data_IF_557757045261
#
_entry.id   IF_557757045261
#
_cell.length_a   1.000
_cell.length_b   1.000
_cell.length_c   1.000
_cell.angle_alpha   90.00
_cell.angle_beta   90.00
_cell.angle_gamma   90.00
#
_symmetry.space_group_name_H-M   'P 1'
#
loop_
_entity.id
_entity.type
_entity.pdbx_description
1 polymer ?
#
# COMPACT_ATOMS: atom_id res chain seq x y z
N UNK A 1 -20.26 -26.29 32.00
CA UNK A 1 -19.79 -26.12 33.37
C UNK A 1 -19.73 -27.35 33.74
N UNK A 2 -18.51 -27.35 34.22
CA UNK A 2 -18.14 -29.04 35.15
C UNK A 2 -19.15 -29.26 36.35
N UNK A 3 -20.10 -30.03 35.78
CA UNK A 3 -21.23 -30.83 36.91
C UNK A 3 -20.45 -31.65 37.89
N UNK A 4 -20.21 -31.02 38.74
CA UNK A 4 -19.57 -31.22 39.78
C UNK A 4 -20.07 -32.81 40.76
N UNK A 5 -21.03 -33.35 40.57
CA UNK A 5 -21.45 -34.04 41.44
C UNK A 5 -21.75 -35.76 40.92
N UNK A 6 -21.37 -36.74 41.84
CA UNK A 6 -20.71 -37.56 40.80
C UNK A 6 -21.99 -38.94 40.52
N UNK A 7 -23.22 -37.77 40.41
CA UNK A 7 -24.16 -38.59 39.69
C UNK A 7 -24.40 -37.82 38.14
N UNK A 8 -24.52 -38.49 37.23
CA UNK A 8 -25.09 -38.26 35.98
C UNK A 8 -26.01 -37.53 35.85
N UNK A 9 -26.56 -36.36 34.20
CA UNK A 9 -27.69 -35.63 34.71
C UNK A 9 -28.92 -36.86 34.70
N UNK A 10 -28.73 -37.79 33.79
CA UNK A 10 -29.58 -39.20 33.75
C UNK A 10 -30.30 -39.07 34.79
N UNK A 11 -29.02 -40.17 36.11
CA UNK A 11 -29.01 -40.50 37.07
C UNK A 11 -30.14 -39.60 37.49
N UNK A 12 -29.43 -38.43 37.99
CA UNK A 12 -30.72 -37.21 38.92
C UNK A 12 -31.66 -37.41 38.41
N UNK A 13 -32.29 -37.11 37.48
CA UNK A 13 -33.36 -36.86 36.54
C UNK A 13 -34.52 -38.01 36.77
N UNK A 14 -33.80 -39.65 36.79
CA UNK A 14 -34.56 -40.35 36.87
C UNK A 14 -35.01 -40.69 38.85
N UNK A 15 -33.88 -40.51 39.54
CA UNK A 15 -33.91 -40.24 40.89
C UNK A 15 -35.24 -39.55 41.56
N UNK A 16 -34.85 -37.75 40.86
CA UNK A 16 -36.13 -37.25 40.91
C UNK A 16 -37.93 -37.93 40.82
N UNK A 17 -37.54 -37.88 39.34
CA UNK A 17 -39.03 -38.48 39.47
C UNK A 17 -39.39 -39.83 39.76
N UNK A 18 -38.71 -40.60 40.44
CA UNK A 18 -39.43 -41.87 40.89
C UNK A 18 -39.18 -40.92 42.70
N UNK A 19 -39.09 -40.30 42.62
CA UNK A 19 -38.72 -39.59 44.53
C UNK A 19 -40.27 -38.96 44.37
N UNK A 20 -40.42 -37.89 43.29
CA UNK A 20 -41.32 -37.22 43.48
C UNK A 20 -43.03 -38.27 43.49
N UNK A 21 -43.04 -39.35 42.50
CA UNK A 21 -44.15 -40.36 42.24
C UNK A 21 -44.24 -41.09 43.52
N UNK A 22 -43.25 -41.09 44.27
CA UNK A 22 -43.39 -42.02 45.54
C UNK A 22 -44.51 -41.57 46.42
N UNK A 23 -45.22 -40.44 46.57
CA UNK A 23 -46.52 -40.23 47.14
C UNK A 23 -47.69 -40.86 46.43
N UNK A 24 -47.61 -40.93 44.91
CA UNK A 24 -48.75 -41.53 44.49
C UNK A 24 -48.92 -43.25 44.20
N UNK A 25 -47.47 -43.47 44.68
CA UNK A 25 -46.87 -44.79 44.31
C UNK A 25 -47.01 -45.75 45.94
N UNK A 26 -47.03 -44.64 47.04
CA UNK A 26 -46.49 -45.18 47.97
C UNK A 26 -45.73 -46.00 48.52
N UNK A 27 -45.05 -45.61 47.74
CA UNK A 27 -43.38 -46.07 48.07
C UNK A 27 -42.68 -45.54 48.90
N UNK A 28 -41.87 -46.00 49.67
CA UNK A 28 -40.88 -45.63 51.03
C UNK A 28 -39.39 -44.88 50.16
N UNK A 29 -38.83 -43.61 51.07
CA UNK A 29 -37.64 -43.16 50.66
C UNK A 29 -36.49 -44.33 50.06
N UNK A 30 -36.70 -45.33 51.32
CA UNK A 30 -35.85 -46.48 51.11
C UNK A 30 -36.06 -47.24 49.80
N UNK A 31 -36.94 -47.81 49.72
CA UNK A 31 -37.56 -48.53 48.26
C UNK A 31 -37.27 -47.56 47.05
N UNK A 32 -37.30 -45.95 46.88
CA UNK A 32 -36.66 -45.98 45.57
C UNK A 32 -34.71 -45.58 45.82
N UNK A 33 -34.12 -45.65 46.83
CA UNK A 33 -32.74 -46.00 47.37
C UNK A 33 -32.44 -47.03 46.71
N UNK A 34 -32.90 -48.18 46.85
CA UNK A 34 -33.04 -49.60 46.42
C UNK A 34 -33.41 -49.68 44.76
N UNK A 35 -34.63 -48.89 44.42
CA UNK A 35 -34.58 -49.01 43.04
C UNK A 35 -33.49 -48.46 42.03
N UNK A 36 -33.27 -47.16 42.75
CA UNK A 36 -31.47 -46.72 42.07
C UNK A 36 -30.09 -47.62 42.18
N UNK A 37 -30.23 -47.98 43.15
CA UNK A 37 -29.23 -49.10 43.45
C UNK A 37 -29.23 -50.31 42.43
N UNK A 38 -30.33 -51.00 42.35
CA UNK A 38 -30.38 -52.29 41.21
C UNK A 38 -30.42 -51.78 39.77
N UNK A 39 -30.76 -50.40 39.63
CA UNK A 39 -30.95 -49.54 37.91
C UNK A 39 -29.59 -49.73 37.59
N UNK A 40 -28.59 -48.66 38.37
CA UNK A 40 -27.27 -47.77 38.18
C UNK A 40 -26.10 -48.72 38.62
N UNK A 41 -25.96 -49.72 39.59
CA UNK A 41 -24.97 -50.22 39.96
C UNK A 41 -24.14 -49.39 40.99
N UNK A 42 -24.60 -47.96 41.43
CA UNK A 42 -23.95 -47.29 42.20
C UNK A 42 -25.19 -46.78 43.66
N UNK A 43 -23.91 -46.27 44.75
CA UNK A 43 -24.92 -46.28 45.50
C UNK A 43 -25.73 -45.06 45.60
N UNK A 44 -27.11 -45.40 46.12
CA UNK A 44 -28.01 -43.99 46.27
C UNK A 44 -27.56 -42.70 46.84
N UNK A 45 -28.24 -41.96 46.44
CA UNK A 45 -28.17 -40.14 46.66
C UNK A 45 -28.61 -40.27 47.92
N UNK A 46 -28.28 -39.28 48.57
CA UNK A 46 -29.15 -39.19 49.89
C UNK A 46 -30.16 -38.72 50.00
N UNK A 47 -31.05 -38.93 50.97
CA UNK A 47 -32.60 -38.21 51.11
C UNK A 47 -32.41 -37.10 51.00
N UNK A 48 -31.72 -36.48 51.62
CA UNK A 48 -31.30 -34.61 51.61
C UNK A 48 -31.05 -34.55 49.68
N UNK A 49 -30.33 -35.11 49.36
CA UNK A 49 -29.97 -34.91 48.22
C UNK A 49 -31.05 -35.18 47.12
N UNK A 50 -31.66 -35.94 46.99
CA UNK A 50 -33.36 -36.40 46.29
C UNK A 50 -34.43 -35.51 46.61
N UNK A 51 -34.75 -34.91 47.62
CA UNK A 51 -35.27 -33.48 48.20
C UNK A 51 -34.90 -32.27 47.47
N UNK A 52 -33.40 -32.11 47.86
CA UNK A 52 -32.86 -31.03 47.00
C UNK A 52 -33.33 -30.78 45.40
N UNK A 53 -33.58 -31.85 44.72
CA UNK A 53 -32.92 -32.18 43.61
C UNK A 53 -34.40 -32.00 42.99
N UNK A 54 -35.38 -32.72 43.77
CA UNK A 54 -36.91 -32.70 43.20
C UNK A 54 -37.40 -31.36 43.72
N UNK A 55 -37.36 -30.65 44.83
CA UNK A 55 -37.07 -29.16 44.89
C UNK A 55 -36.71 -28.42 43.57
N UNK A 56 -35.39 -28.18 43.33
CA UNK A 56 -34.84 -27.67 42.08
C UNK A 56 -35.56 -28.25 40.97
N UNK A 57 -35.89 -29.43 40.50
CA UNK A 57 -36.21 -29.70 39.07
C UNK A 57 -37.56 -28.99 38.95
N UNK A 58 -38.63 -29.22 39.96
CA UNK A 58 -39.86 -28.70 40.22
C UNK A 58 -40.00 -27.31 40.13
N UNK A 59 -39.26 -26.60 40.26
CA UNK A 59 -39.27 -25.31 40.77
C UNK A 59 -38.86 -24.58 39.25
N UNK A 60 -37.28 -24.90 39.00
CA UNK A 60 -36.56 -24.35 38.01
C UNK A 60 -36.37 -25.13 36.57
N UNK A 61 -36.99 -26.30 36.46
CA UNK A 61 -37.15 -27.58 35.33
C UNK A 61 -35.34 -28.06 35.01
N UNK A 62 -34.63 -27.65 36.13
CA UNK A 62 -33.25 -27.86 36.03
C UNK A 62 -32.74 -28.58 37.30
N UNK A 63 -32.04 -29.82 36.81
CA UNK A 63 -30.98 -30.60 38.22
C UNK A 63 -29.51 -30.68 38.10
N UNK A 64 -29.15 -29.32 37.07
CA UNK A 64 -28.10 -29.10 36.97
C UNK A 64 -27.46 -28.54 38.20
N UNK A 65 -25.94 -28.13 38.93
CA UNK A 65 -25.32 -26.93 39.87
C UNK A 65 -25.83 -25.78 39.32
N UNK A 66 -26.12 -25.10 39.95
CA UNK A 66 -25.94 -23.38 39.48
C UNK A 66 -24.55 -23.00 40.18
N UNK A 67 -24.78 -21.95 38.72
CA UNK A 67 -23.13 -20.79 39.04
C UNK A 67 -23.06 -20.38 40.81
N UNK A 68 -21.97 -20.95 41.61
CA UNK A 68 -21.85 -20.30 42.41
C UNK A 68 -21.40 -19.26 42.17
N UNK A 69 -22.22 -18.26 43.57
CA UNK A 69 -21.54 -16.88 43.74
C UNK A 69 -20.38 -16.54 43.88
N UNK A 70 -19.38 -16.17 42.78
CA UNK A 70 -18.03 -16.09 43.15
C UNK A 70 -17.64 -15.08 44.07
N UNK A 71 -16.64 -14.40 44.85
CA UNK A 71 -16.08 -13.14 45.30
C UNK A 71 -16.46 -12.10 44.95
N UNK A 72 -17.49 -11.37 45.35
CA UNK A 72 -17.99 -10.27 44.87
C UNK A 72 -16.97 -9.44 44.49
N UNK A 73 -16.94 -8.61 43.20
CA UNK A 73 -16.43 -7.68 42.25
C UNK A 73 -16.51 -6.28 43.19
N UNK A 74 -15.93 -6.10 44.09
CA UNK A 74 -15.53 -4.81 44.69
C UNK A 74 -15.19 -3.86 43.67
N UNK A 75 -16.11 -3.08 42.51
CA UNK A 75 -15.73 -2.27 41.43
C UNK A 75 -16.60 -1.43 40.86
N UNK A 76 -17.75 -1.06 41.44
CA UNK A 76 -18.73 -0.01 40.61
C UNK A 76 -18.22 1.23 41.25
N UNK A 77 -17.71 1.77 42.36
CA UNK A 77 -17.32 3.12 42.98
C UNK A 77 -15.85 3.71 42.17
N UNK A 78 -15.79 4.08 41.32
CA UNK A 78 -14.38 4.88 40.60
C UNK A 78 -14.61 4.65 39.47
N UNK A 79 -15.50 3.86 38.67
CA UNK A 79 -15.08 3.68 37.03
C UNK A 79 -15.25 4.72 36.45
N UNK A 80 -16.50 5.60 36.82
CA UNK A 80 -16.76 6.97 36.24
C UNK A 80 -15.59 8.18 36.54
N UNK A 81 -15.03 8.17 37.58
CA UNK A 81 -13.90 8.24 37.67
C UNK A 81 -12.59 8.45 36.65
N UNK A 82 -12.10 7.46 36.51
CA UNK A 82 -11.28 6.62 36.14
C UNK A 82 -11.86 7.14 34.60
N UNK A 83 -12.53 7.36 34.25
CA UNK A 83 -13.34 7.44 32.52
C UNK A 83 -13.48 9.12 32.33
N UNK A 84 -13.93 9.54 33.09
CA UNK A 84 -13.65 11.29 33.00
C UNK A 84 -12.51 11.56 33.05
N UNK A 85 -11.29 11.05 33.66
CA UNK A 85 -10.28 11.16 33.95
C UNK A 85 -9.49 10.83 32.48
N UNK A 86 -9.50 9.68 31.71
CA UNK A 86 -8.97 9.68 31.13
C UNK A 86 -9.47 9.94 29.65
N UNK A 87 -10.72 10.51 29.12
CA UNK A 87 -11.56 11.82 28.24
C UNK A 87 -10.72 12.73 28.55
N UNK A 88 -10.42 13.22 29.41
CA UNK A 88 -9.95 14.77 29.95
C UNK A 88 -8.28 14.58 29.34
N UNK A 89 -7.28 13.42 29.69
CA UNK A 89 -5.99 13.42 29.95
C UNK A 89 -5.54 12.12 29.05
N UNK A 90 -5.89 11.99 27.84
CA UNK A 90 -5.82 10.58 27.05
C UNK A 90 -4.17 10.43 27.08
N UNK A 91 -3.41 10.91 27.17
CA UNK A 91 -1.81 10.72 26.91
C UNK A 91 -1.21 10.57 28.11
N UNK A 92 -1.98 10.53 29.41
CA UNK A 92 -1.58 10.80 30.48
C UNK A 92 -1.03 9.24 31.19
N UNK A 93 -0.17 8.67 31.45
CA UNK A 93 0.56 7.41 32.20
C UNK A 93 -0.22 6.47 32.98
N UNK A 94 -0.70 5.54 33.12
CA UNK A 94 -1.06 4.93 33.76
C UNK A 94 -1.20 4.84 35.41
N UNK A 95 0.45 5.40 35.91
CA UNK A 95 1.37 5.64 36.97
C UNK A 95 0.91 6.63 37.61
N UNK A 96 0.78 8.04 36.85
CA UNK A 96 0.38 9.01 37.22
C UNK A 96 -1.22 9.11 37.56
N UNK A 97 -1.73 8.82 36.67
CA UNK A 97 -3.27 8.44 37.24
C UNK A 97 -3.74 7.38 38.45
N UNK A 98 -2.76 6.41 38.13
CA UNK A 98 -3.11 5.44 39.79
C UNK A 98 -2.73 6.62 41.19
N UNK A 99 -2.04 6.98 40.95
CA UNK A 99 -1.26 8.22 41.98
C UNK A 99 -2.28 9.20 42.26
N UNK A 100 -2.91 9.71 41.35
CA UNK A 100 -4.14 10.87 41.57
C UNK A 100 -5.32 10.60 41.79
N UNK A 101 -6.09 9.25 41.38
CA UNK A 101 -6.93 8.71 41.36
C UNK A 101 -7.14 7.69 42.74
N UNK A 102 -5.70 7.73 43.71
CA UNK A 102 -5.73 6.90 44.63
C UNK A 102 -5.82 5.61 44.56
N UNK A 103 -6.28 5.15 42.69
CA UNK A 103 -6.25 3.49 42.68
C UNK A 103 -5.04 2.90 42.57
N UNK A 104 -5.01 1.51 43.13
CA UNK A 104 -4.25 0.74 42.84
C UNK A 104 -3.83 0.83 41.31
N UNK A 105 -2.41 0.65 40.76
CA UNK A 105 -2.50 0.25 39.50
C UNK A 105 -3.06 -1.03 38.63
N UNK A 106 -2.50 -1.90 39.04
CA UNK A 106 -3.02 -3.17 38.77
C UNK A 106 -4.96 -3.13 38.71
N UNK A 107 -5.58 -2.41 39.35
CA UNK A 107 -6.79 -2.16 39.63
C UNK A 107 -7.24 -0.92 38.08
N UNK A 108 -6.73 -0.44 38.17
CA UNK A 108 -6.83 1.08 37.19
C UNK A 108 -6.80 0.22 35.74
N UNK A 109 -5.36 -0.80 35.40
CA UNK A 109 -5.04 -1.48 34.66
C UNK A 109 -6.16 -2.39 33.85
N UNK A 110 -6.83 -3.06 35.19
CA UNK A 110 -7.54 -4.00 34.88
C UNK A 110 -8.85 -3.00 34.52
N UNK A 111 -9.37 -2.27 35.39
CA UNK A 111 -11.07 -1.67 34.89
C UNK A 111 -10.88 -1.02 33.28
N UNK A 112 -9.18 -0.52 32.69
CA UNK A 112 -9.86 0.13 31.67
C UNK A 112 -9.57 -1.46 30.97
N UNK A 113 -8.95 -2.15 31.20
CA UNK A 113 -9.47 -3.28 29.95
C UNK A 113 -10.19 -3.82 30.05
N UNK A 114 -10.92 -4.30 31.45
CA UNK A 114 -12.19 -5.50 31.60
C UNK A 114 -13.47 -4.94 31.14
N UNK A 115 -13.90 -3.34 31.77
CA UNK A 115 -14.89 -2.44 32.14
C UNK A 115 -15.37 -1.61 31.29
N UNK A 116 -13.92 -0.51 31.18
CA UNK A 116 -13.80 0.08 29.77
C UNK A 116 -13.42 -0.28 28.52
N UNK A 117 -13.19 -1.55 28.24
CA UNK A 117 -12.90 -2.14 26.63
C UNK A 117 -11.73 -0.75 26.45
N UNK A 118 -11.01 -0.67 27.19
CA UNK A 118 -9.61 -0.05 26.12
C UNK A 118 -8.99 -0.49 25.65
N UNK A 119 -8.61 -0.15 24.53
CA UNK A 119 -7.41 -1.32 24.07
C UNK A 119 -5.59 0.14 24.03
N UNK A 120 -4.59 -0.22 24.33
CA UNK A 120 -3.46 0.13 23.98
C UNK A 120 -3.51 0.80 22.71
N UNK A 121 -3.37 2.25 22.43
CA UNK A 121 -3.31 2.93 20.96
C UNK A 121 -1.60 3.09 20.75
N UNK A 122 -1.11 2.80 20.23
CA UNK A 122 0.44 3.44 20.14
C UNK A 122 0.21 4.35 18.78
N UNK A 123 0.52 5.51 18.90
CA UNK A 123 0.28 6.36 17.44
C UNK A 123 2.05 6.16 16.56
N UNK A 124 1.16 6.03 15.53
CA UNK A 124 2.18 5.54 14.48
C UNK A 124 3.27 7.24 13.91
N UNK A 125 3.76 7.34 13.97
CA UNK A 125 4.69 8.85 13.54
C UNK A 125 3.87 8.62 12.44
N UNK A 126 3.11 10.38 12.33
CA UNK A 126 2.91 10.69 10.79
C UNK A 126 3.79 12.32 10.70
N UNK A 127 3.74 12.25 9.57
CA UNK A 127 4.71 13.40 8.77
C UNK A 127 3.56 14.34 9.20
N UNK A 128 4.25 15.41 10.21
CA UNK A 128 3.19 16.63 10.36
C UNK A 128 2.79 17.80 9.22
N UNK A 129 1.66 17.83 9.20
CA UNK A 129 1.18 18.26 8.19
C UNK A 129 0.43 20.11 8.54
N UNK A 130 1.02 20.72 7.63
CA UNK A 130 0.63 22.26 7.96
C UNK A 130 -0.85 22.73 7.65
N UNK A 131 -1.46 23.97 7.98
CA UNK A 131 -2.96 24.13 7.74
C UNK A 131 -3.30 24.19 6.23
N UNK A 132 -1.78 24.85 5.58
CA UNK A 132 -2.31 24.80 3.72
C UNK A 132 -2.05 23.17 3.18
N UNK A 133 -1.30 22.31 3.55
CA UNK A 133 -1.32 20.87 3.70
C UNK A 133 -2.61 19.76 3.57
N UNK A 134 -3.78 20.50 4.28
CA UNK A 134 -4.56 20.28 4.64
C UNK A 134 -5.96 20.41 4.06
N UNK A 135 -5.52 21.94 3.33
CA UNK A 135 -6.48 22.54 2.21
C UNK A 135 -5.89 21.96 0.84
N UNK A 136 -4.46 21.81 0.74
CA UNK A 136 -4.09 20.99 -0.57
C UNK A 136 -4.32 19.92 -0.88
N UNK A 137 -4.39 18.68 0.25
CA UNK A 137 -4.73 17.65 0.60
C UNK A 137 -6.57 17.26 -0.12
N UNK A 138 -7.13 18.04 0.65
CA UNK A 138 -8.64 18.26 0.88
C UNK A 138 -8.85 18.43 -1.05
N UNK A 139 -8.53 19.46 -1.88
CA UNK A 139 -8.24 19.90 -2.81
C UNK A 139 -8.04 18.66 -3.98
N UNK A 140 -6.72 18.25 -3.71
CA UNK A 140 -6.16 16.85 -4.14
C UNK A 140 -7.04 16.01 -4.35
N UNK A 141 -7.93 15.51 -3.67
CA UNK A 141 -8.84 14.31 -3.15
C UNK A 141 -10.04 14.75 -3.95
N UNK A 142 -10.57 15.98 -4.33
CA UNK A 142 -12.06 16.62 -5.06
C UNK A 142 -11.47 16.42 -6.39
N UNK A 143 -10.24 16.86 -6.76
CA UNK A 143 -10.06 16.47 -8.49
C UNK A 143 -9.88 15.44 -8.66
N UNK A 144 -9.46 14.39 -7.58
CA UNK A 144 -9.36 12.88 -7.62
C UNK A 144 -10.51 12.27 -7.72
N UNK A 145 -12.00 12.28 -7.80
CA UNK A 145 -13.18 12.43 -7.40
C UNK A 145 -13.47 12.59 -9.21
N UNK A 146 -12.49 13.63 -9.75
CA UNK A 146 -13.24 13.55 -10.97
C UNK A 146 -11.89 13.24 -12.04
N UNK A 147 -11.93 11.92 -12.71
CA UNK A 147 -10.90 11.23 -13.41
C UNK A 147 -10.52 12.49 -14.98
N UNK A 148 -11.93 12.62 -15.26
CA UNK A 148 -11.71 13.69 -16.59
C UNK A 148 -10.98 14.48 -16.59
N UNK A 149 -11.06 15.30 -15.47
CA UNK A 149 -10.04 16.27 -14.99
C UNK A 149 -8.68 16.35 -13.98
N UNK A 150 -8.52 15.03 -14.01
CA UNK A 150 -7.05 15.11 -13.82
C UNK A 150 -6.30 15.03 -15.00
N UNK A 151 -5.51 16.12 -15.04
CA UNK A 151 -4.51 16.54 -16.16
C UNK A 151 -3.51 15.26 -15.73
N UNK A 152 -3.30 14.26 -17.12
CA UNK A 152 -2.56 13.50 -17.50
C UNK A 152 -1.06 14.16 -17.17
N UNK A 153 -0.50 13.37 -16.42
CA UNK A 153 0.82 14.30 -15.72
C UNK A 153 1.41 14.06 -17.54
N UNK A 154 1.02 15.63 -17.85
CA UNK A 154 2.29 15.95 -18.68
C UNK A 154 3.73 15.69 -18.05
N UNK A 155 4.56 14.51 -18.42
CA UNK A 155 5.83 14.88 -18.64
C UNK A 155 5.83 16.20 -19.23
N UNK A 156 6.78 17.46 -19.00
CA UNK A 156 6.37 18.18 -19.82
C UNK A 156 7.56 17.83 -20.57
N UNK A 157 6.73 17.67 -21.62
CA UNK A 157 7.13 17.17 -23.17
C UNK A 157 7.79 18.89 -23.54
N UNK A 158 9.01 18.62 -23.00
CA UNK A 158 10.50 19.21 -23.37
C UNK A 158 10.08 18.85 -24.52
N UNK A 159 10.12 19.42 -25.56
CA UNK A 159 9.57 19.03 -27.35
C UNK A 159 11.76 18.70 -27.47
N UNK A 160 12.12 17.95 -28.01
CA UNK A 160 13.21 17.92 -27.85
C UNK A 160 14.07 19.08 -28.38
N UNK A 161 14.87 20.29 -27.97
CA UNK A 161 15.12 21.24 -28.24
C UNK A 161 15.87 20.76 -30.16
N UNK A 162 15.42 21.67 -30.59
CA UNK A 162 16.27 21.68 -32.06
C UNK A 162 17.26 22.77 -32.28
N UNK A 163 18.77 22.75 -32.30
CA UNK A 163 19.35 23.61 -32.77
C UNK A 163 20.36 23.42 -34.04
N UNK A 164 20.30 24.55 -34.45
CA UNK A 164 21.09 24.28 -35.89
C UNK A 164 22.58 25.28 -35.67
N UNK A 165 23.70 24.47 -36.50
CA UNK A 165 25.30 24.77 -36.30
C UNK A 165 25.72 24.78 -37.64
N UNK A 166 26.65 25.85 -37.27
CA UNK A 166 27.42 25.63 -38.79
C UNK A 166 28.87 25.65 -38.93
N UNK A 167 29.54 24.10 -39.02
CA UNK A 167 30.74 23.89 -38.84
C UNK A 167 31.09 23.43 -37.65
N UNK A 168 32.17 22.53 -37.66
CA UNK A 168 32.66 21.76 -36.45
C UNK A 168 33.05 22.51 -35.10
N UNK A 169 33.48 23.75 -34.91
CA UNK A 169 33.75 24.40 -34.17
C UNK A 169 32.36 25.23 -33.28
N UNK A 170 31.55 25.27 -34.07
CA UNK A 170 30.08 25.36 -33.33
C UNK A 170 28.85 24.05 -32.93
N UNK A 171 29.90 23.24 -33.85
CA UNK A 171 28.55 21.56 -33.08
C UNK A 171 29.95 21.63 -31.88
N UNK A 172 30.77 21.71 -31.50
CA UNK A 172 31.73 20.94 -30.20
C UNK A 172 31.08 21.97 -29.25
N UNK A 173 30.93 23.31 -29.28
CA UNK A 173 30.74 24.20 -28.45
C UNK A 173 29.14 23.71 -27.78
N UNK A 174 28.08 23.09 -29.01
CA UNK A 174 26.88 22.68 -28.81
C UNK A 174 27.03 21.41 -27.51
N UNK A 175 28.11 20.68 -28.44
CA UNK A 175 28.06 19.40 -27.21
C UNK A 175 28.60 19.57 -26.14
N UNK A 176 29.68 20.63 -26.27
CA UNK A 176 29.97 20.55 -24.54
C UNK A 176 29.14 21.24 -23.88
N UNK A 177 28.94 22.17 -24.15
CA UNK A 177 27.06 22.56 -23.52
C UNK A 177 26.44 21.55 -22.58
N UNK A 178 25.91 20.83 -23.63
CA UNK A 178 25.23 20.02 -23.36
C UNK A 178 25.26 18.54 -22.65
N UNK A 179 26.70 18.42 -22.56
CA UNK A 179 27.01 17.16 -22.01
C UNK A 179 26.53 16.28 -21.01
N UNK A 180 25.31 16.70 -20.73
CA UNK A 180 24.59 15.67 -19.91
C UNK A 180 22.83 14.88 -20.59
N UNK A 181 22.83 16.03 -21.42
CA UNK A 181 21.68 15.30 -22.61
C UNK A 181 22.04 14.23 -23.42
N UNK A 182 21.28 13.61 -23.68
CA UNK A 182 21.78 12.69 -25.29
C UNK A 182 21.10 13.62 -26.36
N UNK A 183 22.66 13.48 -26.96
CA UNK A 183 22.50 14.32 -28.27
C UNK A 183 22.36 13.73 -29.57
N UNK A 184 21.66 14.33 -30.52
CA UNK A 184 21.35 13.25 -31.98
C UNK A 184 22.03 14.40 -32.74
N UNK A 185 22.72 14.10 -33.50
CA UNK A 185 23.39 14.93 -34.86
C UNK A 185 23.20 14.67 -36.09
N UNK A 186 22.81 15.48 -36.87
CA UNK A 186 22.35 15.41 -38.21
C UNK A 186 23.10 16.12 -38.81
N UNK A 187 24.48 15.42 -40.00
CA UNK A 187 25.21 15.91 -40.38
C UNK A 187 24.73 15.96 -41.75
N UNK A 188 24.55 17.19 -42.52
CA UNK A 188 24.24 18.00 -43.75
C UNK A 188 24.69 18.94 -44.08
N UNK A 189 24.99 18.59 -46.15
CA UNK A 189 25.90 19.88 -46.39
C UNK A 189 25.28 21.36 -46.48
N UNK A 190 25.68 22.39 -46.52
CA UNK A 190 25.18 24.08 -46.21
C UNK A 190 24.19 23.99 -47.59
N UNK A 191 23.33 25.03 -47.23
CA UNK A 191 22.60 25.37 -47.73
C UNK A 191 23.07 26.49 -48.51
N UNK A 192 22.70 26.31 -49.79
CA UNK A 192 22.96 27.74 -50.49
C UNK A 192 21.62 28.93 -50.17
N UNK A 193 21.92 29.87 -50.73
CA UNK A 193 20.91 30.93 -50.75
C UNK A 193 19.57 30.89 -51.40
N UNK A 194 19.20 29.49 -51.30
CA UNK A 194 18.08 28.92 -51.97
C UNK A 194 17.18 27.99 -50.94
N UNK A 195 18.17 27.96 -49.99
CA UNK A 195 17.76 27.16 -48.85
C UNK A 195 17.76 25.67 -49.06
N UNK A 196 18.33 25.18 -50.05
CA UNK A 196 19.03 23.91 -50.66
C UNK A 196 20.25 23.26 -50.24
N UNK A 197 20.60 22.38 -50.08
CA UNK A 197 21.72 21.87 -49.57
C UNK A 197 22.69 21.29 -51.39
N UNK A 198 23.72 21.32 -50.99
CA UNK A 198 24.08 21.33 -52.69
C UNK A 198 24.20 19.81 -52.60
N UNK A 199 24.12 18.92 -51.96
CA UNK A 199 23.86 17.23 -51.83
C UNK A 199 22.79 16.76 -51.69
N UNK A 200 21.97 15.75 -52.99
CA UNK A 200 20.71 15.52 -53.35
C UNK A 200 20.19 14.28 -52.42
N UNK A 201 21.13 13.85 -51.25
CA UNK A 201 20.89 13.13 -50.45
C UNK A 201 20.62 13.60 -49.38
N UNK A 202 21.14 14.72 -49.12
CA UNK A 202 20.57 15.09 -47.90
C UNK A 202 19.16 16.06 -48.08
N UNK A 203 18.97 16.48 -49.21
CA UNK A 203 17.46 17.31 -49.82
C UNK A 203 16.59 15.91 -49.22
N UNK A 204 16.92 14.97 -49.95
CA UNK A 204 15.84 13.87 -49.74
C UNK A 204 16.02 13.14 -48.24
N UNK A 205 16.58 13.08 -48.01
CA UNK A 205 16.69 12.49 -46.41
C UNK A 205 16.07 13.71 -45.01
N UNK A 206 16.30 15.02 -45.41
CA UNK A 206 15.82 16.02 -44.56
C UNK A 206 14.37 16.26 -43.98
N UNK A 207 13.18 15.86 -45.52
CA UNK A 207 12.13 16.17 -44.85
C UNK A 207 11.73 14.22 -44.11
N UNK A 208 12.20 13.51 -43.98
CA UNK A 208 11.85 12.35 -43.33
C UNK A 208 12.81 12.26 -41.85
N UNK A 209 13.87 12.65 -41.62
CA UNK A 209 14.35 12.82 -40.51
C UNK A 209 13.74 14.28 -39.75
N UNK A 210 13.10 14.99 -39.88
CA UNK A 210 12.48 16.40 -39.89
C UNK A 210 11.07 15.93 -39.39
N UNK A 211 10.43 14.64 -40.31
CA UNK A 211 8.73 14.29 -39.47
C UNK A 211 9.06 13.46 -38.63
N UNK A 212 9.87 12.58 -37.82
CA UNK A 212 10.10 11.51 -37.00
C UNK A 212 10.74 12.41 -35.71
N UNK A 213 11.24 13.93 -35.88
CA UNK A 213 11.50 14.52 -34.51
C UNK A 213 10.59 14.49 -33.48
N UNK A 214 9.23 14.39 -33.76
CA UNK A 214 8.33 14.75 -32.65
C UNK A 214 8.17 12.81 -31.59
N UNK A 215 9.16 12.41 -32.45
CA UNK A 215 9.77 11.02 -31.47
C UNK A 215 11.00 11.18 -30.75
N UNK A 216 11.36 11.92 -30.86
CA UNK A 216 12.81 12.38 -29.78
C UNK A 216 12.25 11.98 -28.59
N UNK A 217 13.11 11.30 -27.78
CA UNK A 217 13.04 11.12 -26.34
C UNK A 217 13.08 12.47 -25.37
N UNK A 218 12.24 12.19 -24.01
CA UNK A 218 12.24 13.95 -23.72
C UNK A 218 13.84 14.08 -22.79
N UNK A 219 14.01 14.94 -22.76
CA UNK A 219 15.64 16.11 -22.53
C UNK A 219 16.83 15.75 -23.33
N UNK A 220 16.32 14.68 -24.50
CA UNK A 220 17.37 15.15 -25.70
C UNK A 220 17.23 16.07 -26.55
N UNK A 221 18.28 16.47 -27.54
CA UNK A 221 18.52 17.37 -27.85
C UNK A 221 18.94 17.26 -29.25
N UNK A 222 18.39 17.24 -30.14
CA UNK A 222 18.51 17.18 -32.10
C UNK A 222 19.15 18.51 -32.46
N UNK A 223 20.56 18.01 -33.01
CA UNK A 223 21.67 19.13 -33.52
C UNK A 223 21.60 18.91 -35.10
N UNK A 224 20.92 19.78 -35.62
CA UNK A 224 21.07 20.26 -37.16
C UNK A 224 22.67 20.66 -37.61
N UNK A 225 23.73 19.97 -38.17
CA UNK A 225 24.85 20.73 -38.12
C UNK A 225 25.22 20.60 -39.85
N UNK A 226 25.10 21.56 -40.46
CA UNK A 226 25.85 22.13 -41.61
C UNK A 226 27.13 21.56 -41.97
N UNK A 227 28.03 20.56 -42.26
CA UNK A 227 29.10 20.36 -42.69
C UNK A 227 30.23 21.70 -43.07
N UNK A 228 29.75 22.78 -43.84
CA UNK A 228 30.27 23.47 -45.02
C UNK A 228 30.46 23.18 -46.41
N UNK A 229 31.03 23.82 -46.68
CA UNK A 229 30.56 23.25 -48.72
C UNK A 229 31.25 21.94 -49.37
N UNK A 230 31.11 22.13 -50.42
CA UNK A 230 31.29 20.62 -51.45
C UNK A 230 32.74 20.23 -51.35
N UNK A 231 33.30 21.44 -51.39
CA UNK A 231 35.21 21.22 -50.95
C UNK A 231 35.45 20.71 -49.80
N UNK A 232 35.22 21.35 -48.89
CA UNK A 232 35.68 20.88 -47.79
C UNK A 232 35.32 19.90 -47.00
N UNK A 233 33.73 19.14 -47.75
CA UNK A 233 32.99 17.92 -47.43
C UNK A 233 34.15 16.92 -48.06
N UNK A 234 34.98 17.55 -49.49
CA UNK A 234 35.66 15.85 -49.82
C UNK A 234 37.25 16.17 -49.43
N UNK A 235 37.53 16.88 -48.90
CA UNK A 235 38.84 16.63 -47.84
C UNK A 235 38.64 15.65 -47.36
N UNK A 236 40.02 14.59 -47.26
CA UNK A 236 39.49 13.22 -46.48
C UNK A 236 40.42 14.23 -45.42
N UNK A 237 41.19 15.09 -45.25
CA UNK A 237 41.21 15.42 -43.96
C UNK A 237 40.45 16.54 -42.81
N UNK A 238 39.40 16.69 -43.24
CA UNK A 238 38.37 17.41 -42.78
C UNK A 238 38.62 17.19 -40.93
N UNK A 239 37.65 17.73 -39.94
CA UNK A 239 37.91 17.69 -38.73
C UNK A 239 36.64 16.16 -38.46
N UNK A 240 35.07 16.68 -39.27
CA UNK A 240 33.88 15.68 -38.88
C UNK A 240 34.62 14.24 -39.75
N UNK A 241 35.82 14.12 -40.63
CA UNK A 241 36.08 13.01 -40.93
C UNK A 241 36.98 12.27 -39.71
N UNK A 242 37.79 12.84 -39.74
CA UNK A 242 39.25 12.53 -38.49
C UNK A 242 38.46 12.46 -37.42
N UNK A 243 37.93 13.33 -36.30
CA UNK A 243 38.09 13.08 -35.29
C UNK A 243 35.98 12.75 -34.37
N UNK A 244 35.48 13.06 -35.76
CA UNK A 244 33.80 12.56 -35.40
C UNK A 244 33.61 10.86 -36.46
N UNK A 245 34.54 10.79 -37.54
CA UNK A 245 34.84 9.58 -37.89
C UNK A 245 33.50 9.50 -39.02
N UNK A 246 32.80 10.69 -38.99
CA UNK A 246 31.75 10.74 -40.62
C UNK A 246 32.29 10.28 -41.64
N UNK A 247 31.73 9.16 -42.29
CA UNK A 247 32.41 8.97 -43.60
C UNK A 247 31.55 9.32 -45.28
N UNK A 248 30.09 9.62 -44.58
CA UNK A 248 29.12 9.84 -45.70
C UNK A 248 28.38 11.11 -45.18
N UNK A 249 27.45 12.01 -46.14
CA UNK A 249 26.97 12.70 -45.10
C UNK A 249 25.24 12.76 -46.60
N UNK A 250 23.67 12.50 -46.03
CA UNK A 250 23.53 12.74 -44.51
C UNK A 250 23.68 11.65 -43.45
N UNK A 251 24.13 12.00 -42.32
CA UNK A 251 24.26 11.24 -41.47
C UNK A 251 23.87 11.40 -40.99
N UNK A 252 23.08 10.39 -39.62
CA UNK A 252 22.35 10.93 -38.53
C UNK A 252 22.82 9.89 -37.29
N UNK A 253 23.80 10.48 -36.67
CA UNK A 253 24.52 10.04 -35.06
C UNK A 253 23.89 10.24 -33.98
N UNK A 254 24.06 9.21 -33.36
CA UNK A 254 23.54 9.68 -31.86
C UNK A 254 25.34 9.57 -30.99
N UNK A 255 25.34 11.12 -30.44
CA UNK A 255 26.15 11.09 -30.23
C UNK A 255 27.15 10.19 -29.00
N UNK A 256 28.08 10.17 -29.07
CA UNK A 256 28.94 9.33 -27.57
C UNK A 256 28.53 7.72 -28.02
N UNK A 257 28.13 7.45 -28.88
CA UNK A 257 27.65 6.12 -29.17
C UNK A 257 28.23 5.53 -30.65
N UNK A 258 28.11 4.14 -30.88
CA UNK A 258 28.43 3.42 -32.26
C UNK A 258 27.19 3.65 -33.56
N UNK A 259 26.17 3.78 -32.83
CA UNK A 259 24.61 4.18 -33.80
C UNK A 259 24.97 5.32 -34.35
N UNK A 260 24.44 5.36 -36.09
CA UNK A 260 24.59 5.66 -36.76
C UNK A 260 23.77 4.88 -38.02
N UNK A 261 23.22 6.32 -38.66
CA UNK A 261 22.51 5.61 -39.91
C UNK A 261 23.12 6.74 -41.15
N UNK A 262 23.56 5.95 -42.04
CA UNK A 262 24.25 6.72 -43.69
C UNK A 262 23.42 6.86 -44.87
N UNK A 263 23.64 8.38 -45.42
CA UNK A 263 22.82 8.17 -46.38
C UNK A 263 21.56 7.59 -47.00
N UNK A 264 21.05 6.63 -47.25
CA UNK A 264 19.86 5.89 -47.79
C UNK A 264 19.10 5.13 -46.48
N UNK A 265 20.01 5.16 -45.20
CA UNK A 265 19.18 4.69 -43.92
C UNK A 265 18.76 5.87 -43.84
N UNK A 266 18.83 7.28 -44.07
CA UNK A 266 18.10 8.39 -43.34
C UNK A 266 16.68 8.84 -43.90
N UNK A 267 16.93 7.96 -45.23
CA UNK A 267 15.72 8.09 -46.10
C UNK A 267 14.40 6.89 -45.56
N UNK A 268 14.93 6.42 -44.69
CA UNK A 268 14.26 5.47 -44.07
C UNK A 268 13.59 5.43 -42.89
N UNK A 269 12.11 6.02 -42.71
CA UNK A 269 11.36 6.60 -41.72
C UNK A 269 11.87 5.79 -40.09
N UNK A 270 11.31 4.20 -40.95
CA UNK A 270 11.07 3.22 -39.31
C UNK A 270 13.20 2.94 -39.25
N UNK A 271 13.87 3.00 -39.73
CA UNK A 271 14.94 3.07 -39.25
C UNK A 271 15.65 4.40 -38.20
N UNK A 272 14.85 6.13 -39.01
CA UNK A 272 14.89 7.08 -38.28
C UNK A 272 14.28 7.02 -37.01
N UNK A 273 13.02 6.43 -36.95
CA UNK A 273 12.35 6.19 -35.29
C UNK A 273 13.08 4.95 -34.43
N UNK A 274 13.66 4.16 -34.91
CA UNK A 274 13.95 2.96 -34.34
C UNK A 274 15.58 3.75 -33.59
N UNK A 275 16.15 4.44 -34.14
CA UNK A 275 17.47 5.39 -33.82
C UNK A 275 17.14 6.23 -32.54
N UNK A 276 16.06 7.01 -32.81
CA UNK A 276 15.42 7.80 -31.91
C UNK A 276 14.92 7.68 -30.74
N UNK A 277 14.08 6.32 -31.04
CA UNK A 277 13.60 5.87 -29.69
C UNK A 277 14.21 4.72 -29.31
N UNK A 278 15.59 4.65 -28.89
CA UNK A 278 16.08 3.41 -28.66
C UNK A 278 16.50 3.87 -27.01
N UNK A 279 15.88 3.79 -25.90
CA UNK A 279 16.11 4.35 -24.42
C UNK A 279 16.97 3.40 -24.13
N UNK A 280 18.43 3.72 -23.38
CA UNK A 280 19.22 3.41 -22.71
C UNK A 280 18.33 2.20 -20.86
#
# INVERSE_FOLDING_TARGET
MADTSPFTVEERLVAVVWYHERRNTNKTTKRVQEDFEERFGKPAPSKSNLHLWEKKAFQSGSVLDSKRSGRPKIRDLGIQNIQTSVLRYPKKSLRKRSAELGVSYSSLRRTMKEDLHMKPYKPTVICELSDADHENRLTACDRLQHFDTIPKRSKDTMIGQQVQVLGYQELMQEVQKRSKQTLFVYFSGSKGADGTSWCPDCVEAEPVVQAELQNLPAGSTFIYCQVGDRPYWKDGNNEFRKELKVTSIPTLLKYGTSQQLVEKQCCQPELVRMLLTEEV
#
